data_IF_452845014536
#
_entry.id   IF_452845014536
#
_cell.length_a   1.000
_cell.length_b   1.000
_cell.length_c   1.000
_cell.angle_alpha   90.00
_cell.angle_beta   90.00
_cell.angle_gamma   90.00
#
_symmetry.space_group_name_H-M   'P 1'
#
loop_
_entity.id
_entity.type
_entity.pdbx_description
1 polymer ?
#
# COMPACT_ATOMS: atom_id res chain seq x y z
N UNK A 1 -16.24 -5.68 -19.58
CA UNK A 1 -15.88 -4.33 -18.40
C UNK A 1 -14.35 -3.68 -18.39
N UNK A 2 -13.93 -2.62 -18.24
CA UNK A 2 -12.31 -2.60 -17.90
C UNK A 2 -12.64 -3.25 -16.87
N UNK A 3 -11.28 -3.91 -16.37
CA UNK A 3 -10.93 -4.76 -15.42
C UNK A 3 -10.66 -3.40 -14.23
N UNK A 4 -11.04 -3.42 -12.64
CA UNK A 4 -10.86 -2.87 -11.66
C UNK A 4 -9.78 -2.88 -10.77
N UNK A 5 -8.99 -1.74 -10.40
CA UNK A 5 -7.31 -2.34 -9.54
C UNK A 5 -7.73 -1.38 -8.47
N UNK A 6 -7.86 -1.63 -6.92
CA UNK A 6 -7.34 -1.10 -5.70
C UNK A 6 -6.33 -0.98 -5.33
N UNK A 7 -4.87 0.15 -5.37
CA UNK A 7 -3.67 0.12 -5.01
C UNK A 7 -3.70 0.47 -3.68
N UNK A 8 -2.40 0.20 -2.04
CA UNK A 8 -3.04 0.90 -0.87
C UNK A 8 -1.60 0.84 -1.13
N UNK A 9 -0.91 1.94 0.29
CA UNK A 9 0.70 1.92 0.59
C UNK A 9 0.18 3.04 0.85
N UNK A 10 1.39 3.67 1.82
CA UNK A 10 1.78 4.88 2.53
C UNK A 10 2.62 6.20 1.58
N UNK A 11 1.24 6.56 0.50
CA UNK A 11 1.38 7.53 0.00
C UNK A 11 1.51 9.21 0.64
N UNK A 12 0.57 9.33 1.27
CA UNK A 12 0.17 10.41 1.98
C UNK A 12 0.43 10.90 3.86
N UNK A 13 0.92 9.36 4.16
CA UNK A 13 1.74 9.88 5.62
C UNK A 13 3.02 10.16 5.30
N UNK A 14 3.61 10.18 4.66
CA UNK A 14 4.90 11.17 4.72
C UNK A 14 5.01 12.15 4.01
N UNK A 15 4.78 13.18 4.96
CA UNK A 15 4.78 14.74 4.51
C UNK A 15 5.67 15.27 3.65
N UNK A 16 6.73 15.56 3.90
CA UNK A 16 7.98 15.98 3.91
C UNK A 16 9.22 15.63 2.75
N UNK A 17 8.97 15.97 1.56
CA UNK A 17 9.66 15.31 0.53
C UNK A 17 10.62 14.36 0.01
N UNK A 18 10.13 13.43 0.65
CA UNK A 18 10.00 11.85 -0.03
C UNK A 18 9.61 11.76 -0.91
N UNK A 19 10.52 12.15 -1.70
CA UNK A 19 9.85 11.89 -3.52
C UNK A 19 10.47 10.44 -3.89
N UNK A 20 11.30 9.93 -3.12
CA UNK A 20 11.37 8.28 -3.08
C UNK A 20 10.55 7.79 -2.63
N UNK A 21 9.87 7.52 -1.75
CA UNK A 21 8.42 7.29 -1.21
C UNK A 21 7.64 7.28 -1.93
N UNK A 22 7.33 8.32 -2.30
CA UNK A 22 5.87 9.09 -3.16
C UNK A 22 6.04 8.24 -4.48
N UNK A 23 7.14 7.76 -5.40
CA UNK A 23 7.35 7.83 -6.44
C UNK A 23 7.62 5.83 -6.40
N UNK A 24 7.87 5.33 -4.83
CA UNK A 24 7.77 3.67 -4.57
C UNK A 24 6.28 3.33 -4.69
N UNK A 25 4.91 4.04 -4.12
CA UNK A 25 3.50 4.06 -4.51
C UNK A 25 3.24 4.20 -5.69
N UNK A 26 3.51 5.80 -6.41
CA UNK A 26 2.52 6.76 -7.20
C UNK A 26 3.11 5.15 -8.75
N UNK A 27 4.07 5.11 -8.87
CA UNK A 27 4.59 3.96 -10.40
C UNK A 27 3.74 2.94 -10.45
N UNK A 28 2.83 2.44 -9.16
CA UNK A 28 1.86 1.18 -9.51
C UNK A 28 0.72 1.86 -9.74
N UNK A 29 0.03 2.99 -9.50
CA UNK A 29 -1.09 3.61 -9.66
C UNK A 29 -1.12 4.58 -11.68
N UNK A 30 -0.20 4.68 -11.87
CA UNK A 30 0.28 5.49 -13.12
C UNK A 30 0.63 4.17 -14.02
N UNK A 31 1.11 3.08 -13.17
CA UNK A 31 1.89 1.69 -14.48
C UNK A 31 0.15 1.35 -14.93
N UNK A 32 -0.64 1.14 -13.69
CA UNK A 32 -1.80 0.13 -14.12
C UNK A 32 -2.50 1.40 -14.80
N UNK A 33 -2.89 2.43 -14.55
CA UNK A 33 -3.58 3.09 -15.21
C UNK A 33 -2.91 2.97 -17.25
N UNK A 34 -1.74 3.27 -17.21
CA UNK A 34 -1.35 3.04 -18.44
C UNK A 34 -1.21 2.00 -19.10
N UNK A 35 -1.67 0.95 -18.47
CA UNK A 35 -1.63 -0.81 -19.28
C UNK A 35 -3.29 -0.87 -19.40
N UNK A 36 -4.02 0.10 -18.98
CA UNK A 36 -5.71 -0.01 -19.36
C UNK A 36 -6.38 0.14 -17.94
N UNK A 37 -5.97 -0.12 -16.71
CA UNK A 37 -6.84 -0.49 -15.90
C UNK A 37 -7.66 1.06 -15.16
N UNK A 38 -8.84 0.76 -14.69
CA UNK A 38 -9.38 1.32 -13.64
C UNK A 38 -8.57 1.25 -12.56
N UNK A 39 -7.96 2.41 -12.29
CA UNK A 39 -7.30 2.41 -11.27
C UNK A 39 -7.56 3.10 -10.21
N UNK A 40 -7.69 2.96 -8.81
CA UNK A 40 -8.03 3.35 -7.57
C UNK A 40 -6.70 3.57 -6.80
N UNK A 41 -6.57 4.89 -6.11
CA UNK A 41 -5.92 4.62 -4.78
C UNK A 41 -6.67 4.69 -3.27
N UNK A 42 -5.68 3.78 -2.07
CA UNK A 42 -6.63 4.18 -0.39
C UNK A 42 -5.62 3.92 -0.13
N UNK A 43 -5.64 4.74 0.73
CA UNK A 43 -4.98 4.69 1.97
C UNK A 43 -5.53 5.21 3.55
N UNK A 44 -5.00 4.86 4.69
CA UNK A 44 -5.64 5.53 5.53
C UNK A 44 -4.51 6.13 6.45
N UNK A 45 -4.62 7.23 6.96
CA UNK A 45 -3.92 7.58 8.03
C UNK A 45 -4.26 7.76 9.83
N UNK A 46 -3.54 7.70 10.54
CA UNK A 46 -4.32 7.68 12.01
C UNK A 46 -4.54 9.03 12.00
N UNK A 47 -5.46 9.72 12.71
CA UNK A 47 -5.14 10.81 13.24
C UNK A 47 -3.71 11.18 14.19
N UNK A 48 -2.95 10.62 14.71
CA UNK A 48 -2.39 11.21 15.21
C UNK A 48 -0.97 11.36 14.58
N UNK A 49 -1.39 11.06 13.28
CA UNK A 49 -0.02 11.18 12.01
C UNK A 49 -0.50 12.22 11.42
N UNK A 50 -1.52 12.97 11.58
CA UNK A 50 -1.80 14.30 10.61
C UNK A 50 -1.32 15.08 11.57
N UNK A 51 0.00 16.14 10.75
CA UNK A 51 0.61 17.03 10.98
C UNK A 51 0.86 18.30 10.04
N UNK A 52 0.77 19.51 10.89
CA UNK A 52 1.24 20.67 9.69
C UNK A 52 2.73 20.74 9.49
N UNK A 53 2.86 22.06 9.21
CA UNK A 53 4.42 22.04 8.83
C UNK A 53 5.49 22.59 9.76
N UNK A 54 5.19 22.60 10.77
CA UNK A 54 5.66 22.61 12.28
C UNK A 54 5.89 21.18 13.05
N UNK A 55 5.11 20.89 12.27
CA UNK A 55 4.75 19.10 12.77
C UNK A 55 4.19 19.15 14.33
N UNK A 56 3.13 19.71 14.03
CA UNK A 56 2.22 20.16 15.04
C UNK A 56 1.06 18.97 14.73
N UNK A 57 0.59 18.22 16.03
CA UNK A 57 -0.98 17.54 15.41
C UNK A 57 -1.86 18.54 14.91
N UNK A 58 -2.94 18.51 14.17
CA UNK A 58 -3.89 18.94 13.15
C UNK A 58 -4.82 18.12 12.82
N UNK A 59 -6.15 18.38 12.81
CA UNK A 59 -7.11 17.39 12.17
C UNK A 59 -6.41 17.55 10.35
N UNK A 60 -7.13 15.91 9.90
CA UNK A 60 -6.86 15.58 8.84
C UNK A 60 -6.76 16.71 7.53
N UNK A 61 -7.52 17.08 7.46
CA UNK A 61 -8.58 18.47 6.28
C UNK A 61 -7.34 19.22 5.83
N UNK A 62 -6.70 19.86 7.32
CA UNK A 62 -5.77 21.23 7.42
C UNK A 62 -4.18 20.31 7.75
N UNK A 63 -3.79 19.22 7.52
CA UNK A 63 -2.89 18.50 7.06
C UNK A 63 -1.58 19.03 6.71
N UNK A 64 -0.71 19.06 6.28
CA UNK A 64 0.23 18.72 5.81
C UNK A 64 0.47 17.52 4.64
N UNK A 65 -0.26 16.71 5.39
CA UNK A 65 -0.84 15.33 4.64
C UNK A 65 -1.73 15.51 3.44
N UNK A 66 -2.78 16.11 3.79
CA UNK A 66 -4.13 16.25 3.16
C UNK A 66 -3.46 17.47 2.00
N UNK A 67 -2.71 18.04 2.22
CA UNK A 67 -2.41 19.26 1.28
C UNK A 67 -1.81 18.31 0.69
N UNK A 68 -0.62 17.72 0.07
CA UNK A 68 0.47 16.80 -0.07
C UNK A 68 -0.19 16.19 -0.93
N UNK A 69 -1.15 15.09 -0.66
CA UNK A 69 -2.09 14.26 -1.00
C UNK A 69 -3.00 14.83 -2.53
N UNK A 70 -3.51 16.10 -2.06
CA UNK A 70 -3.89 16.73 -2.90
C UNK A 70 -3.60 17.43 -4.00
N UNK A 71 -2.14 17.73 -3.86
CA UNK A 71 -1.27 17.93 -4.90
C UNK A 71 -0.70 17.11 -5.92
N UNK A 72 -0.79 15.72 -5.35
CA UNK A 72 -0.53 14.79 -6.14
C UNK A 72 -1.88 14.32 -7.29
N UNK A 73 -2.94 14.45 -6.42
CA UNK A 73 -4.52 13.84 -7.17
C UNK A 73 -4.60 15.18 -8.37
N UNK A 74 -4.06 16.36 -8.10
CA UNK A 74 -4.60 17.22 -9.03
C UNK A 74 -3.08 17.31 -10.13
N UNK A 75 -2.55 17.05 -9.84
CA UNK A 75 -0.88 16.97 -10.24
C UNK A 75 -0.95 15.66 -11.93
N UNK A 76 -1.39 14.53 -11.37
CA UNK A 76 -1.33 13.13 -11.84
C UNK A 76 -3.01 12.68 -12.81
N UNK A 77 -3.75 13.89 -12.54
CA UNK A 77 -5.48 13.84 -13.10
C UNK A 77 -6.14 12.59 -12.13
N UNK A 78 -5.94 12.19 -10.87
CA UNK A 78 -6.03 11.74 -10.13
C UNK A 78 -7.45 11.78 -8.99
N UNK A 79 -8.01 13.29 -9.25
CA UNK A 79 -9.44 13.31 -8.64
C UNK A 79 -10.50 12.30 -8.82
N UNK A 80 -11.11 11.99 -8.05
CA UNK A 80 -12.18 11.01 -8.28
C UNK A 80 -11.97 9.45 -8.08
N UNK A 81 -10.06 9.18 -7.95
CA UNK A 81 -10.17 7.80 -7.98
C UNK A 81 -8.92 7.69 -6.44
N UNK A 82 -8.59 8.68 -6.21
CA UNK A 82 -7.79 8.83 -4.69
C UNK A 82 -8.82 8.85 -3.79
N UNK A 83 -7.99 8.20 -2.45
CA UNK A 83 -8.93 8.38 -0.84
C UNK A 83 -7.84 8.28 -0.07
N UNK A 84 -7.46 9.56 1.08
CA UNK A 84 -7.11 9.12 2.02
C UNK A 84 -7.75 9.35 3.18
N UNK A 85 -7.82 8.00 3.91
CA UNK A 85 -8.91 8.13 4.80
C UNK A 85 -8.26 8.21 6.52
N UNK A 86 -9.25 8.80 7.50
CA UNK A 86 -8.65 8.98 8.47
C UNK A 86 -9.26 7.59 8.95
N UNK A 87 -8.28 7.25 9.92
CA UNK A 87 -8.74 5.74 10.66
C UNK A 87 -9.38 6.33 12.05
N UNK A 88 -10.36 5.40 12.26
CA UNK A 88 -11.33 5.43 12.98
C UNK A 88 -12.40 5.97 13.40
N UNK A 89 -12.35 7.34 12.12
CA UNK A 89 -12.82 8.44 12.00
C UNK A 89 -13.63 8.57 10.53
N UNK A 90 -14.12 9.92 10.33
CA UNK A 90 -15.13 9.92 9.06
C UNK A 90 -14.38 11.21 8.27
N UNK A 91 -13.24 11.32 8.58
CA UNK A 91 -12.18 12.35 7.87
C UNK A 91 -11.81 11.79 6.44
N UNK A 92 -12.04 12.75 5.24
CA UNK A 92 -11.58 11.63 4.22
C UNK A 92 -10.99 13.16 3.12
N UNK A 93 -9.92 12.80 2.37
CA UNK A 93 -9.17 14.09 0.98
C UNK A 93 -9.80 12.97 -0.31
N UNK A 94 -10.28 13.24 -0.83
CA UNK A 94 -10.33 12.47 -2.06
C UNK A 94 -11.84 11.73 -1.96
N UNK A 95 -12.24 10.58 -2.19
CA UNK A 95 -13.34 9.28 -1.84
C UNK A 95 -13.66 9.46 -0.55
N UNK A 96 -14.73 9.27 -0.16
CA UNK A 96 -15.17 9.17 1.30
C UNK A 96 -15.10 7.39 1.45
N UNK A 97 -15.48 7.46 2.40
CA UNK A 97 -15.25 5.21 3.34
C UNK A 97 -16.27 5.65 2.15
N UNK A 98 -17.58 5.86 3.02
CA UNK A 98 -18.81 5.16 2.05
C UNK A 98 -18.66 4.87 0.66
N UNK A 99 -17.94 5.66 -0.36
CA UNK A 99 -17.89 5.01 -1.79
C UNK A 99 -16.65 4.20 -2.01
N UNK A 100 -15.68 4.35 -1.08
CA UNK A 100 -14.68 3.10 -1.12
C UNK A 100 -15.64 1.85 -0.84
N UNK A 101 -16.32 1.93 0.19
CA UNK A 101 -16.97 0.43 0.87
C UNK A 101 -17.56 0.20 -0.46
N UNK A 102 -18.44 0.81 -0.78
CA UNK A 102 -19.90 0.41 -2.31
C UNK A 102 -18.52 0.10 -3.48
N UNK A 103 -17.56 0.93 -3.59
CA UNK A 103 -16.12 0.30 -5.08
C UNK A 103 -15.88 -0.83 -4.75
N UNK A 104 -15.54 -1.36 -3.31
CA UNK A 104 -15.34 -2.71 -3.09
C UNK A 104 -15.04 -3.70 -4.00
N UNK A 105 -16.71 -4.45 -3.91
CA UNK A 105 -17.46 -5.32 -4.53
C UNK A 105 -16.78 -5.56 -5.98
N UNK A 106 -16.60 -4.35 -7.16
CA UNK A 106 -16.37 -4.17 -7.82
C UNK A 106 -14.63 -4.08 -8.70
N UNK A 107 -13.83 -4.30 -7.10
CA UNK A 107 -12.16 -4.23 -7.88
C UNK A 107 -12.58 -6.11 -7.72
N UNK A 108 -11.27 -6.11 -8.69
CA UNK A 108 -11.19 -7.19 -9.18
C UNK A 108 -9.68 -7.63 -8.29
N UNK A 109 -9.40 -6.64 -8.30
CA UNK A 109 -7.62 -7.36 -7.27
C UNK A 109 -7.61 -5.88 -6.63
N UNK A 110 -7.47 -5.93 -4.83
CA UNK A 110 -6.36 -5.01 -4.04
C UNK A 110 -5.16 -5.68 -3.88
N UNK A 111 -4.12 -4.24 -4.44
CA UNK A 111 -2.40 -4.39 -4.24
C UNK A 111 -2.17 -3.95 -2.99
N UNK A 112 -2.01 -4.87 -2.00
CA UNK A 112 -1.58 -3.83 -0.23
C UNK A 112 -0.32 -3.42 -0.37
N UNK A 113 0.10 -2.78 -1.06
CA UNK A 113 1.96 -2.19 -0.94
C UNK A 113 1.95 -2.48 1.03
N UNK A 114 3.60 -3.13 1.18
CA UNK A 114 3.71 -3.19 2.63
C UNK A 114 2.69 -3.94 3.58
N UNK A 115 1.75 -4.17 3.20
CA UNK A 115 0.75 -4.49 4.31
C UNK A 115 0.07 -2.98 5.10
N UNK A 116 0.26 -1.89 4.09
CA UNK A 116 -0.38 -0.94 5.19
C UNK A 116 -1.84 -0.23 5.02
N UNK A 117 -3.05 -1.36 4.55
CA UNK A 117 -4.05 -1.20 4.33
C UNK A 117 -4.95 -2.21 5.27
N UNK A 118 -6.45 -1.88 6.11
CA UNK A 118 -6.20 -3.02 7.43
C UNK A 118 -7.90 -2.82 7.53
N UNK A 119 -8.70 -2.06 6.50
CA UNK A 119 -9.89 -1.77 6.38
C UNK A 119 -10.54 -2.91 5.83
N UNK A 120 -11.29 -3.41 7.14
CA UNK A 120 -12.17 -4.98 6.61
C UNK A 120 -13.73 -4.63 6.40
N UNK A 121 -13.99 -3.60 5.90
CA UNK A 121 -15.16 -3.14 5.41
C UNK A 121 -14.45 -3.45 3.82
N UNK A 122 -13.84 -3.03 3.48
CA UNK A 122 -13.07 -3.02 2.08
C UNK A 122 -12.84 -4.51 1.67
N UNK A 123 -11.63 -4.61 2.85
CA UNK A 123 -11.01 -6.19 2.24
C UNK A 123 -11.73 -7.42 1.86
N UNK A 124 -12.82 -7.53 2.97
CA UNK A 124 -14.03 -8.57 2.72
C UNK A 124 -14.60 -8.51 1.49
N UNK A 125 -15.38 -7.72 0.90
CA UNK A 125 -15.60 -7.26 -0.32
C UNK A 125 -15.01 -7.43 -1.85
N UNK A 126 -13.34 -7.46 -1.70
CA UNK A 126 -12.86 -7.09 -2.76
C UNK A 126 -12.30 -8.58 -3.26
N UNK A 127 -12.55 -9.22 -4.76
CA UNK A 127 -12.57 -9.96 -5.24
C UNK A 127 -11.26 -10.64 -4.74
N UNK A 128 -10.20 -10.04 -4.80
CA UNK A 128 -8.54 -10.55 -4.57
C UNK A 128 -7.87 -9.83 -3.91
N UNK A 129 -6.98 -10.41 -2.93
CA UNK A 129 -6.11 -9.56 -2.32
C UNK A 129 -4.67 -9.78 -2.29
N UNK A 130 -3.85 -9.05 -3.07
CA UNK A 130 -2.12 -8.93 -2.65
C UNK A 130 -1.96 -8.47 -2.09
N UNK A 131 -0.49 -8.97 -1.47
CA UNK A 131 0.44 -8.73 -0.41
C UNK A 131 1.48 -8.56 -1.36
N UNK A 132 1.79 -7.15 -1.17
CA UNK A 132 3.08 -6.99 -2.43
C UNK A 132 4.02 -6.25 -1.17
N UNK A 133 5.36 -7.23 -0.69
CA UNK A 133 6.08 -6.58 -0.16
C UNK A 133 7.35 -5.75 -1.05
N UNK A 134 7.60 -4.75 -0.11
CA UNK A 134 8.27 -3.67 -1.10
C UNK A 134 10.05 -3.80 -0.63
N UNK A 135 9.61 -4.39 0.62
CA UNK A 135 11.39 -4.23 1.69
C UNK A 135 11.26 -6.20 1.92
N UNK A 136 11.59 -7.27 1.18
CA UNK A 136 11.66 -8.95 1.72
C UNK A 136 12.86 -8.93 2.13
N UNK A 137 12.52 -9.17 3.54
CA UNK A 137 13.83 -9.63 4.50
C UNK A 137 13.33 -8.86 5.82
N UNK A 138 13.26 -7.80 5.65
CA UNK A 138 12.51 -7.03 6.73
C UNK A 138 11.29 -7.47 7.42
N UNK A 139 10.08 -7.48 6.65
CA UNK A 139 8.86 -7.52 6.57
C UNK A 139 8.61 -8.85 7.91
N UNK A 140 9.33 -9.97 7.27
CA UNK A 140 8.63 -11.34 8.32
C UNK A 140 10.06 -11.46 9.13
N UNK A 141 11.05 -10.45 9.46
CA UNK A 141 12.06 -10.21 10.54
C UNK A 141 11.38 -9.15 11.53
N UNK A 142 10.72 -8.45 11.02
CA UNK A 142 9.79 -7.73 11.97
C UNK A 142 8.91 -8.54 12.70
N UNK A 143 7.48 -9.31 11.98
CA UNK A 143 6.62 -9.98 12.19
C UNK A 143 7.69 -11.63 12.63
N UNK A 144 8.38 -12.49 12.56
CA UNK A 144 8.28 -13.39 13.58
C UNK A 144 9.63 -13.10 14.63
N UNK A 145 10.46 -12.15 14.46
CA UNK A 145 11.30 -11.77 15.28
C UNK A 145 10.69 -10.93 16.53
N UNK A 146 10.21 -9.80 16.38
CA UNK A 146 9.76 -8.45 17.13
C UNK A 146 8.24 -8.62 17.49
N UNK A 147 7.48 -9.48 16.66
CA UNK A 147 6.21 -9.65 16.78
C UNK A 147 4.84 -8.71 16.54
N UNK A 148 6.13 -7.94 15.19
CA UNK A 148 4.73 -7.17 14.85
C UNK A 148 3.92 -6.98 13.56
N UNK A 149 2.79 -7.23 13.67
CA UNK A 149 1.95 -7.46 12.99
C UNK A 149 2.31 -6.50 11.37
N UNK A 150 2.86 -7.12 10.62
CA UNK A 150 2.75 -6.61 9.18
C UNK A 150 1.91 -6.79 8.18
N UNK A 151 0.48 -7.18 8.65
CA UNK A 151 -0.67 -7.61 7.81
C UNK A 151 -0.61 -8.75 7.08
N UNK A 152 0.28 -9.65 7.22
CA UNK A 152 0.51 -10.51 6.44
C UNK A 152 -0.89 -11.57 6.35
N UNK A 153 -1.61 -11.87 6.83
CA UNK A 153 -2.59 -12.77 7.40
C UNK A 153 -4.13 -12.41 6.47
N UNK A 154 -4.55 -13.14 5.58
CA UNK A 154 -5.94 -12.92 5.08
C UNK A 154 -5.84 -12.21 3.94
N UNK A 155 -4.58 -12.32 2.69
CA UNK A 155 -4.26 -11.93 1.50
C UNK A 155 -3.94 -13.30 0.48
N UNK A 156 -4.56 -13.37 -0.34
CA UNK A 156 -4.67 -14.20 -1.61
C UNK A 156 -3.45 -14.79 -2.07
N UNK A 157 -2.74 -13.34 -2.44
CA UNK A 157 -1.58 -13.64 -3.25
C UNK A 157 -0.28 -13.00 -2.42
N UNK A 158 0.59 -13.75 -2.22
CA UNK A 158 2.15 -12.86 -1.69
C UNK A 158 3.05 -12.60 -2.99
N UNK A 159 3.70 -11.55 -3.17
CA UNK A 159 4.66 -11.03 -4.17
C UNK A 159 5.45 -10.22 -3.45
N UNK A 160 6.68 -10.16 -3.63
CA UNK A 160 8.21 -9.73 -3.60
C UNK A 160 8.94 -9.46 -4.57
N UNK A 161 9.60 -8.03 -4.53
CA UNK A 161 10.77 -8.23 -5.39
C UNK A 161 12.06 -7.32 -4.75
N UNK A 162 13.16 -7.52 -5.01
CA UNK A 162 14.62 -7.62 -4.24
C UNK A 162 15.17 -6.52 -5.17
N UNK A 163 15.96 -5.67 -4.85
CA UNK A 163 17.26 -4.99 -5.55
C UNK A 163 18.17 -5.94 -5.19
N UNK A 164 19.17 -6.64 -6.38
CA UNK A 164 19.65 -7.23 -6.20
C UNK A 164 21.16 -6.12 -5.60
N UNK A 165 21.64 -5.81 -4.70
CA UNK A 165 22.84 -5.50 -4.35
C UNK A 165 24.27 -5.47 -4.73
N UNK A 166 24.26 -6.47 -4.88
CA UNK A 166 25.68 -7.00 -5.06
C UNK A 166 25.47 -8.65 -4.58
N UNK A 167 25.56 -9.44 -6.25
CA UNK A 167 25.83 -10.98 -6.80
C UNK A 167 26.91 -10.67 -7.25
N UNK A 168 28.01 -10.96 -6.58
CA UNK A 168 29.34 -11.48 -7.69
C UNK A 168 28.43 -12.98 -8.47
N UNK A 169 28.60 -13.16 -9.94
CA UNK A 169 28.17 -13.74 -10.67
C UNK A 169 28.44 -15.27 -10.18
N UNK A 170 27.61 -15.82 -9.89
CA UNK A 170 27.74 -17.45 -9.33
C UNK A 170 27.42 -18.24 -7.91
N UNK A 171 26.54 -17.33 -6.50
CA UNK A 171 26.15 -18.00 -6.12
C UNK A 171 24.96 -17.77 -5.65
N UNK A 172 24.48 -18.81 -6.23
CA UNK A 172 22.79 -18.97 -5.83
C UNK A 172 22.58 -19.01 -4.01
N UNK A 173 21.79 -18.15 -4.30
CA UNK A 173 21.44 -18.05 -2.81
C UNK A 173 20.92 -19.55 -1.82
N UNK A 174 21.86 -20.34 -1.40
CA UNK A 174 21.21 -21.20 -0.42
C UNK A 174 19.95 -21.23 0.36
N UNK A 175 19.37 -22.21 0.08
CA UNK A 175 18.02 -23.08 0.76
C UNK A 175 18.70 -23.26 2.18
N UNK A 176 18.36 -22.55 3.16
CA UNK A 176 18.34 -23.04 4.46
C UNK A 176 17.92 -24.60 4.63
N UNK A 177 17.62 -25.70 5.10
CA UNK A 177 17.15 -26.94 5.37
C UNK A 177 16.98 -27.01 6.84
N UNK A 178 17.08 -26.09 7.66
CA UNK A 178 16.18 -25.64 9.15
C UNK A 178 15.17 -25.14 9.37
N UNK A 179 14.41 -24.91 8.42
CA UNK A 179 13.01 -24.58 8.21
C UNK A 179 12.22 -25.20 7.08
N UNK A 180 11.62 -25.97 7.44
CA UNK A 180 10.32 -26.79 6.35
C UNK A 180 9.26 -26.28 6.02
N UNK A 181 9.25 -25.71 7.02
CA UNK A 181 8.07 -24.45 6.58
C UNK A 181 8.01 -23.55 5.46
N UNK A 182 9.01 -23.02 5.20
CA UNK A 182 9.67 -21.93 4.45
C UNK A 182 10.36 -22.21 2.84
N UNK A 183 9.87 -23.74 2.96
CA UNK A 183 10.23 -23.90 1.37
C UNK A 183 9.18 -23.32 0.52
N UNK A 184 8.27 -23.11 0.96
CA UNK A 184 6.38 -23.51 0.03
C UNK A 184 6.62 -21.38 -0.13
N UNK A 185 7.23 -20.95 0.42
CA UNK A 185 7.46 -19.26 0.26
C UNK A 185 8.35 -18.80 -0.43
N UNK A 186 9.44 -19.10 -1.29
CA UNK A 186 10.55 -19.54 -2.01
C UNK A 186 10.88 -19.93 -2.99
N UNK A 187 9.84 -20.84 -3.67
CA UNK A 187 9.84 -21.42 -5.36
C UNK A 187 9.37 -20.50 -6.38
N UNK A 188 10.05 -19.83 -7.09
CA UNK A 188 9.97 -19.00 -8.40
C UNK A 188 9.72 -20.45 -9.43
N UNK A 189 8.82 -19.97 -10.46
CA UNK A 189 9.03 -20.48 -11.58
C UNK A 189 9.89 -19.57 -12.32
#
# INVERSE_FOLDING_TARGET
MAKRIMISGALGGPVLGYGGNTWAFLQYILGFRRLGFETYYVEHLSPNDCIDEDWQPVPLVASANARYFRSLMDRFGLNGYMALLEWGGVGHIGLTHTEVENLAPDIDLLVNLSGHFHLKSVLSKVRRRLYLDLDPGYTQIWQEQYGVDMNLPGHDVYVWYTVEKHASPGRALGVDDRYPSWSRVFHYC
#
